data_IF_393658006498
#
_entry.id   IF_393658006498
#
_cell.length_a   1.000
_cell.length_b   1.000
_cell.length_c   1.000
_cell.angle_alpha   90.00
_cell.angle_beta   90.00
_cell.angle_gamma   90.00
#
_symmetry.space_group_name_H-M   'P 1'
#
loop_
_entity.id
_entity.type
_entity.pdbx_description
1 polymer ?
#
# COMPACT_ATOMS: atom_id res chain seq x y z
N UNK A 1 9.97 9.89 -14.75
CA UNK A 1 8.81 10.79 -14.51
C UNK A 1 8.04 10.23 -13.44
N UNK A 2 7.42 8.83 -13.95
CA UNK A 2 6.20 8.37 -12.80
C UNK A 2 7.33 7.83 -12.03
N UNK A 3 7.82 7.22 -11.75
CA UNK A 3 8.33 6.92 -11.00
C UNK A 3 8.93 7.53 -9.68
N UNK A 4 9.41 8.91 -10.16
CA UNK A 4 9.92 9.92 -9.36
C UNK A 4 8.85 10.22 -8.60
N UNK A 5 7.61 10.62 -8.91
CA UNK A 5 6.35 10.79 -8.02
C UNK A 5 6.03 9.88 -7.69
N UNK A 6 6.12 8.21 -7.85
CA UNK A 6 5.14 7.18 -6.80
C UNK A 6 6.41 7.77 -5.58
N UNK A 7 7.79 7.69 -6.05
CA UNK A 7 9.18 7.48 -5.36
C UNK A 7 8.65 8.64 -4.13
N UNK A 8 8.40 9.83 -4.32
CA UNK A 8 8.12 11.24 -3.87
C UNK A 8 6.89 10.91 -2.82
N UNK A 9 5.59 10.26 -3.32
CA UNK A 9 4.66 9.94 -2.55
C UNK A 9 5.27 8.93 -1.24
N UNK A 10 5.83 7.61 -1.42
CA UNK A 10 6.25 6.75 -0.69
C UNK A 10 7.61 7.34 0.37
N UNK A 11 8.37 8.10 -0.29
CA UNK A 11 9.06 9.22 0.85
C UNK A 11 8.04 9.83 1.78
N UNK A 12 7.15 10.86 1.67
CA UNK A 12 6.54 11.18 2.21
C UNK A 12 5.59 10.23 3.21
N UNK A 13 4.77 9.75 3.25
CA UNK A 13 4.26 8.65 3.62
C UNK A 13 5.27 7.45 4.36
N UNK A 14 6.59 6.66 4.27
CA UNK A 14 7.51 6.23 4.97
C UNK A 14 7.57 6.89 6.09
N UNK A 15 8.09 8.71 5.57
CA UNK A 15 8.73 9.83 6.69
C UNK A 15 7.43 9.74 7.83
N UNK A 16 6.17 10.17 7.61
CA UNK A 16 5.48 10.03 8.47
C UNK A 16 4.93 8.75 9.13
N UNK A 17 5.31 7.76 8.95
CA UNK A 17 5.13 6.58 9.56
C UNK A 17 6.18 6.62 10.40
N UNK A 18 7.51 6.77 10.20
CA UNK A 18 8.35 6.42 11.21
C UNK A 18 8.58 7.93 12.33
N UNK A 19 8.42 8.52 11.97
CA UNK A 19 8.24 10.16 12.93
C UNK A 19 6.98 9.93 13.45
N UNK A 20 5.91 9.76 13.20
CA UNK A 20 4.55 10.12 13.87
C UNK A 20 3.76 8.74 13.79
N UNK A 21 3.91 7.71 14.27
CA UNK A 21 3.79 6.27 13.97
C UNK A 21 1.94 6.24 14.80
N UNK A 22 2.37 6.72 15.77
CA UNK A 22 0.71 7.23 16.86
C UNK A 22 0.01 7.61 16.49
N UNK A 23 -0.14 8.53 15.26
CA UNK A 23 -1.21 9.21 14.33
C UNK A 23 -1.63 7.80 13.50
N UNK A 24 -0.87 7.05 13.15
CA UNK A 24 -1.24 5.95 12.13
C UNK A 24 -1.81 4.92 13.25
N UNK A 25 -1.64 4.27 14.11
CA UNK A 25 -2.01 3.90 15.02
C UNK A 25 -3.33 4.06 15.60
N UNK A 26 -3.63 5.63 15.98
CA UNK A 26 -4.77 6.33 16.33
C UNK A 26 -6.02 5.94 15.46
N UNK A 27 -5.65 6.51 14.23
CA UNK A 27 -6.17 6.42 12.69
C UNK A 27 -6.67 4.69 12.44
N UNK A 28 -5.71 3.35 12.51
CA UNK A 28 -6.37 2.07 12.84
C UNK A 28 -7.02 1.43 13.61
N UNK A 29 -6.92 2.54 15.05
CA UNK A 29 -7.83 2.25 15.93
C UNK A 29 -9.21 2.60 16.20
N UNK A 30 -9.17 3.62 14.86
CA UNK A 30 -10.49 3.90 15.14
C UNK A 30 -11.36 3.17 13.51
N UNK A 31 -12.48 2.81 14.17
CA UNK A 31 -12.99 1.43 13.31
C UNK A 31 -13.45 2.28 11.83
N UNK A 32 -12.46 1.55 10.77
CA UNK A 32 -12.51 1.64 9.48
C UNK A 32 -14.21 2.12 8.85
N UNK A 33 -14.58 3.19 9.36
CA UNK A 33 -16.09 3.31 8.54
C UNK A 33 -15.91 3.40 6.84
N UNK A 34 -17.59 3.41 7.01
CA UNK A 34 -17.56 2.61 5.83
C UNK A 34 -17.42 3.74 4.37
N UNK A 35 -17.32 4.98 4.60
CA UNK A 35 -16.22 6.07 4.06
C UNK A 35 -14.87 5.49 3.74
N UNK A 36 -14.34 5.21 4.77
CA UNK A 36 -12.65 4.74 4.71
C UNK A 36 -12.60 3.75 3.95
N UNK A 37 -13.33 2.94 3.70
CA UNK A 37 -13.31 1.22 3.08
C UNK A 37 -13.54 1.51 1.21
N UNK A 38 -14.64 2.73 1.02
CA UNK A 38 -14.55 2.97 -0.59
C UNK A 38 -13.77 4.00 -0.83
N UNK A 39 -12.63 5.16 -0.40
CA UNK A 39 -11.72 5.47 -0.26
C UNK A 39 -10.66 4.40 -0.62
N UNK A 40 -10.15 3.86 0.04
CA UNK A 40 -9.19 2.58 0.10
C UNK A 40 -9.52 1.87 -0.60
N UNK A 41 -10.70 1.22 -1.29
CA UNK A 41 -11.25 0.56 -2.55
C UNK A 41 -10.64 1.35 -3.77
N UNK A 42 -11.15 2.69 -3.87
CA UNK A 42 -11.08 3.45 -5.36
C UNK A 42 -9.49 3.23 -5.36
N UNK A 43 -8.87 3.67 -4.37
CA UNK A 43 -6.82 3.81 -4.85
C UNK A 43 -6.39 2.37 -5.33
N UNK A 44 -6.65 1.45 -4.49
CA UNK A 44 -6.97 0.17 -4.78
C UNK A 44 -6.81 0.08 -6.23
N UNK A 45 -8.09 0.36 -6.70
CA UNK A 45 -8.31 0.41 -7.87
C UNK A 45 -7.84 1.01 -9.22
N UNK A 46 -7.81 2.59 -8.56
CA UNK A 46 -6.93 3.39 -9.47
C UNK A 46 -5.56 2.67 -9.80
N UNK A 47 -4.92 2.33 -8.42
CA UNK A 47 -3.34 1.95 -8.54
C UNK A 47 -3.22 0.17 -9.30
N UNK A 48 -4.15 0.24 -9.74
CA UNK A 48 -4.40 -1.68 -10.19
C UNK A 48 -4.22 -1.36 -11.61
N UNK A 49 -5.57 -0.44 -11.78
CA UNK A 49 -5.52 0.16 -13.40
C UNK A 49 -4.14 0.98 -13.87
N UNK A 50 -3.39 1.04 -12.86
CA UNK A 50 -1.85 1.94 -13.22
C UNK A 50 -0.88 0.68 -13.56
N UNK A 51 -0.79 -0.04 -12.82
CA UNK A 51 -0.36 -1.03 -12.86
C UNK A 51 -0.31 -2.04 -13.76
N UNK A 52 -1.55 -2.35 -14.59
CA UNK A 52 -2.29 -3.36 -15.15
C UNK A 52 -1.90 -2.35 -16.91
N UNK A 53 -1.66 -0.95 -17.28
CA UNK A 53 -1.43 -0.21 -17.71
C UNK A 53 0.37 -0.07 -18.11
N UNK A 54 0.72 -0.60 -17.21
CA UNK A 54 2.99 -0.68 -16.63
C UNK A 54 2.74 -2.11 -17.35
N UNK A 55 2.20 -3.26 -16.80
CA UNK A 55 2.67 -4.67 -17.35
C UNK A 55 2.28 -4.67 -19.07
N UNK A 56 1.30 -3.91 -19.07
CA UNK A 56 1.37 -4.36 -20.95
C UNK A 56 2.11 -3.83 -21.73
N UNK A 57 2.67 -2.37 -20.96
CA UNK A 57 4.13 -1.72 -21.61
C UNK A 57 5.36 -2.69 -21.70
N UNK A 58 5.74 -3.20 -20.62
CA UNK A 58 6.55 -4.51 -20.05
C UNK A 58 7.13 -5.29 -21.29
N UNK A 59 8.80 -4.48 -21.91
CA UNK A 59 9.17 -6.07 -22.29
C UNK A 59 9.83 -6.95 -21.56
N UNK A 60 9.70 -8.22 -21.76
CA UNK A 60 9.98 -9.50 -21.56
C UNK A 60 8.52 -10.19 -20.49
N UNK A 61 8.82 -11.66 -20.89
CA UNK A 61 7.58 -12.63 -20.87
C UNK A 61 7.48 -12.74 -18.95
N UNK A 62 8.45 -12.45 -18.56
CA UNK A 62 8.42 -12.90 -17.23
C UNK A 62 8.28 -11.49 -16.40
N UNK A 63 8.57 -10.35 -16.39
CA UNK A 63 7.64 -9.10 -16.48
C UNK A 63 6.48 -8.76 -17.03
N UNK A 64 5.89 -9.83 -17.38
CA UNK A 64 4.61 -10.08 -17.93
C UNK A 64 3.49 -10.67 -16.84
N UNK A 65 4.05 -12.08 -16.89
CA UNK A 65 3.90 -12.90 -15.62
C UNK A 65 3.86 -11.92 -14.53
N UNK A 66 4.67 -11.62 -14.04
CA UNK A 66 4.91 -10.76 -12.49
C UNK A 66 3.40 -10.26 -12.26
N UNK A 67 3.44 -9.18 -13.19
CA UNK A 67 2.25 -8.18 -13.64
C UNK A 67 0.91 -8.49 -13.02
N UNK A 68 0.64 -9.61 -13.75
CA UNK A 68 -0.69 -10.92 -13.51
C UNK A 68 -0.72 -11.37 -12.46
N UNK A 69 0.19 -11.85 -11.83
CA UNK A 69 0.29 -12.20 -10.44
C UNK A 69 -0.04 -11.27 -9.60
N UNK A 70 0.62 -9.92 -9.73
CA UNK A 70 0.63 -8.65 -8.82
C UNK A 70 -0.96 -8.69 -8.83
N UNK A 71 -1.79 -8.70 -10.16
CA UNK A 71 -3.43 -8.38 -10.25
C UNK A 71 -3.87 -9.07 -10.10
N UNK A 72 -3.66 -10.41 -9.84
CA UNK A 72 -4.94 -11.28 -9.27
C UNK A 72 -4.58 -11.18 -7.44
N UNK A 73 -3.34 -11.09 -7.36
CA UNK A 73 -3.23 -10.86 -5.71
C UNK A 73 -4.14 -9.38 -5.27
N UNK A 74 -3.93 -8.43 -5.96
CA UNK A 74 -4.57 -7.50 -5.68
C UNK A 74 -6.40 -7.31 -5.83
N UNK A 75 -6.60 -8.12 -6.97
CA UNK A 75 -8.19 -8.42 -6.50
C UNK A 75 -8.15 -9.19 -5.41
N UNK A 76 -7.98 -10.93 -5.05
CA UNK A 76 -7.90 -11.17 -3.87
C UNK A 76 -7.97 -10.12 -2.72
N UNK A 77 -6.69 -9.05 -2.67
CA UNK A 77 -7.02 -8.69 -1.41
C UNK A 77 -8.48 -7.96 -1.27
N UNK A 78 -8.68 -7.25 -2.61
CA UNK A 78 -9.67 -6.41 -1.96
C UNK A 78 -11.19 -7.18 -1.64
N UNK A 79 -10.99 -8.62 -2.27
CA UNK A 79 -12.33 -9.67 -1.82
C UNK A 79 -11.64 -9.57 -0.37
N UNK A 80 -11.03 -9.67 -0.10
CA UNK A 80 -10.75 -10.32 1.50
C UNK A 80 -10.72 -9.12 2.39
N UNK A 81 -10.90 -7.79 2.16
CA UNK A 81 -10.60 -6.49 2.37
C UNK A 81 -12.30 -6.10 3.10
N UNK A 82 -13.62 -6.65 2.12
CA UNK A 82 -14.50 -6.79 2.09
C UNK A 82 -15.32 -7.36 3.78
N UNK A 83 -14.59 -8.32 4.00
CA UNK A 83 -14.99 -9.28 4.86
C UNK A 83 -14.53 -9.12 6.44
N UNK A 84 -15.09 -9.02 7.10
CA UNK A 84 -14.93 -9.88 8.91
C UNK A 84 -13.57 -9.48 8.82
N UNK A 85 -12.63 -10.29 8.34
CA UNK A 85 -11.35 -10.49 7.66
C UNK A 85 -10.84 -9.37 8.00
N UNK A 86 -11.12 -8.10 7.38
CA UNK A 86 -10.70 -7.13 7.48
C UNK A 86 -10.59 -6.49 8.37
N UNK A 87 -11.38 -6.27 9.47
CA UNK A 87 -11.50 -6.02 10.45
C UNK A 87 -10.59 -6.69 11.57
N UNK A 88 -10.33 -7.98 11.63
CA UNK A 88 -9.69 -8.79 12.00
C UNK A 88 -7.96 -8.36 11.72
N UNK A 89 -7.64 -8.19 10.19
CA UNK A 89 -6.41 -7.73 10.14
C UNK A 89 -5.90 -6.31 10.55
N UNK A 90 -7.27 -4.95 10.47
CA UNK A 90 -6.75 -3.83 11.29
C UNK A 90 -6.39 -3.86 12.74
N UNK A 91 -7.48 -4.84 13.40
CA UNK A 91 -7.45 -4.64 14.92
C UNK A 91 -5.70 -5.73 14.79
N UNK A 92 -5.69 -6.47 14.56
CA UNK A 92 -4.41 -7.43 14.58
C UNK A 92 -2.87 -6.14 14.25
N UNK A 93 -3.29 -5.16 13.66
CA UNK A 93 -2.31 -4.29 12.81
C UNK A 93 -2.46 -3.58 14.17
N UNK A 94 -3.15 -2.51 14.65
CA UNK A 94 -3.57 -1.47 15.17
C UNK A 94 -3.35 -2.06 17.13
N UNK A 95 -3.35 -3.62 17.71
CA UNK A 95 -2.33 -4.11 18.58
C UNK A 95 -1.09 -4.28 18.54
N UNK A 96 -0.10 -4.09 17.22
CA UNK A 96 1.20 -4.16 17.01
C UNK A 96 1.86 -3.13 18.03
N UNK A 97 3.15 -3.26 18.55
CA UNK A 97 3.58 -1.74 19.34
C UNK A 97 4.39 -0.78 18.24
N UNK A 98 4.28 0.22 18.46
CA UNK A 98 4.80 1.78 17.39
C UNK A 98 6.10 1.18 16.85
N UNK A 99 7.05 0.32 17.03
CA UNK A 99 8.51 -0.16 16.52
C UNK A 99 8.07 -0.37 15.87
N UNK A 100 6.85 -1.26 15.48
CA UNK A 100 6.66 -2.10 13.83
C UNK A 100 6.74 -0.98 13.02
N UNK A 101 5.57 -0.03 13.14
CA UNK A 101 5.14 0.76 12.49
C UNK A 101 6.31 2.27 12.13
N UNK A 102 7.57 2.00 13.11
CA UNK A 102 8.52 2.61 12.71
C UNK A 102 9.25 1.75 12.03
N UNK A 103 9.59 0.60 11.76
CA UNK A 103 10.17 -0.72 10.87
C UNK A 103 9.49 0.07 9.63
N UNK A 104 8.03 -0.41 9.22
CA UNK A 104 7.69 0.14 8.27
C UNK A 104 7.26 1.05 7.96
N UNK A 105 7.69 2.02 7.97
CA UNK A 105 7.51 3.41 7.61
C UNK A 105 9.12 3.37 7.23
N UNK A 106 10.44 3.25 7.66
CA UNK A 106 11.61 3.05 7.05
C UNK A 106 12.31 2.11 5.92
N UNK A 107 11.17 1.10 6.06
CA UNK A 107 11.55 0.26 4.81
C UNK A 107 10.61 0.79 3.99
N UNK A 108 9.30 1.72 3.91
CA UNK A 108 8.47 2.54 2.64
C UNK A 108 9.60 3.89 2.59
N UNK A 109 10.07 4.26 3.17
CA UNK A 109 10.80 5.40 2.77
C UNK A 109 11.75 5.24 2.37
N UNK A 110 12.70 3.92 2.18
CA UNK A 110 13.77 3.62 1.80
C UNK A 110 13.58 2.94 -0.05
N UNK A 111 12.30 2.41 -0.07
CA UNK A 111 11.82 1.65 -1.37
C UNK A 111 11.36 3.40 -1.86
N UNK A 112 10.66 4.04 -1.53
CA UNK A 112 10.41 5.52 -1.74
C UNK A 112 12.01 6.45 -2.46
N UNK A 113 13.10 6.12 -1.46
CA UNK A 113 13.96 6.66 -2.34
C UNK A 113 14.86 5.83 -3.26
N UNK A 114 14.88 4.92 -3.45
CA UNK A 114 15.17 4.02 -4.45
C UNK A 114 13.92 4.06 -5.78
N UNK A 115 12.90 4.39 -5.66
CA UNK A 115 12.30 4.38 -7.07
C UNK A 115 12.29 5.84 -7.49
N UNK A 116 13.26 7.00 -6.82
CA UNK A 116 13.58 7.71 -7.32
C UNK A 116 14.92 8.25 -8.06
N UNK A 117 16.07 6.93 -7.65
CA UNK A 117 17.01 6.77 -8.38
C UNK A 117 16.86 5.32 -9.21
N UNK A 118 15.38 5.13 -9.51
CA UNK A 118 15.54 4.35 -10.46
C UNK A 118 14.96 5.08 -11.72
#
# INVERSE_FOLDING_TARGET
MFSKIVGIIWIILGGLWALKPQILKNRLKKKMTRKIKWIVYGFIIVFGLILLGSVIKAPGAVAKIAGFIGIIIAIRVMVLLTTKTSEKAINWWAEKPLIVFRIWGLVIFVIGVMLILA
#
